data_IF_397410966594
#
_entry.id   IF_397410966594
#
_cell.length_a   1.000
_cell.length_b   1.000
_cell.length_c   1.000
_cell.angle_alpha   90.00
_cell.angle_beta   90.00
_cell.angle_gamma   90.00
#
_symmetry.space_group_name_H-M   'P 1'
#
loop_
_entity.id
_entity.type
_entity.pdbx_description
1 polymer ?
#
# COMPACT_ATOMS: atom_id res chain seq x y z
N UNK A 1 12.02 8.44 18.21
CA UNK A 1 11.42 7.49 17.88
C UNK A 1 11.72 7.47 16.15
N UNK A 2 11.59 5.90 15.85
CA UNK A 2 11.90 5.61 14.48
C UNK A 2 10.65 6.07 13.35
N UNK A 3 11.19 6.36 12.23
CA UNK A 3 9.92 6.16 11.63
C UNK A 3 9.79 4.93 10.64
N UNK A 4 8.49 4.84 10.77
CA UNK A 4 7.42 3.68 10.24
C UNK A 4 7.01 4.11 8.38
N UNK A 5 7.34 3.46 7.19
CA UNK A 5 6.92 3.94 6.27
C UNK A 5 6.05 2.96 5.76
N UNK A 6 4.76 3.40 5.00
CA UNK A 6 3.88 1.87 4.41
C UNK A 6 3.73 2.37 2.95
N UNK A 7 4.12 1.20 2.43
CA UNK A 7 4.38 1.12 1.15
C UNK A 7 2.86 0.24 0.81
N UNK A 8 2.27 0.53 -0.83
CA UNK A 8 1.41 0.19 -0.98
C UNK A 8 1.87 -0.37 -2.81
N UNK A 9 2.52 -0.99 -3.29
CA UNK A 9 3.46 -1.62 -4.37
C UNK A 9 4.18 -0.45 -4.73
N UNK A 10 4.37 0.69 -5.58
CA UNK A 10 5.39 2.02 -5.88
C UNK A 10 5.29 2.74 -5.05
N UNK A 11 3.86 2.98 -4.51
CA UNK A 11 3.63 4.07 -3.39
C UNK A 11 3.49 4.39 -1.90
N UNK A 12 4.30 5.56 -1.51
CA UNK A 12 4.56 5.40 0.04
C UNK A 12 3.36 5.98 0.25
N UNK A 13 2.02 5.44 1.22
CA UNK A 13 0.53 5.62 1.25
C UNK A 13 0.95 6.39 2.54
N UNK A 14 1.75 5.95 3.50
CA UNK A 14 1.78 6.92 4.85
C UNK A 14 2.89 6.79 5.82
N UNK A 15 3.45 7.85 6.38
CA UNK A 15 4.80 7.62 7.27
C UNK A 15 3.90 7.46 8.83
N UNK A 16 4.65 6.94 9.39
CA UNK A 16 4.41 6.91 11.61
C UNK A 16 5.62 7.22 11.74
N UNK A 17 5.53 8.33 12.67
CA UNK A 17 6.62 8.49 13.92
C UNK A 17 6.06 8.77 15.30
N UNK A 18 6.41 7.85 16.19
CA UNK A 18 6.27 8.20 17.20
C UNK A 18 4.77 7.52 17.43
N UNK A 19 3.66 8.37 17.94
CA UNK A 19 2.02 8.37 18.00
C UNK A 19 1.37 8.95 16.90
N UNK A 20 1.96 9.76 16.09
CA UNK A 20 1.79 10.01 14.89
C UNK A 20 1.81 9.72 13.64
N UNK A 21 0.44 9.73 12.35
CA UNK A 21 0.69 8.88 11.36
C UNK A 21 0.04 9.95 10.23
N UNK A 22 0.62 9.93 9.60
CA UNK A 22 0.24 11.22 7.98
C UNK A 22 -0.04 10.25 7.08
N UNK A 23 -0.97 10.33 6.12
CA UNK A 23 -1.01 9.38 5.38
C UNK A 23 -1.20 10.47 3.81
N UNK A 24 0.03 10.05 2.53
CA UNK A 24 0.09 11.21 1.51
C UNK A 24 -0.88 10.65 0.52
N UNK A 25 -1.51 9.03 0.75
CA UNK A 25 -2.29 8.87 -0.13
C UNK A 25 -3.20 7.57 0.45
N UNK A 26 -4.59 7.97 0.27
CA UNK A 26 -5.80 6.85 0.89
C UNK A 26 -6.01 5.99 -0.59
N UNK A 27 -6.60 4.94 -0.09
CA UNK A 27 -7.16 3.90 -1.20
C UNK A 27 -7.49 2.42 -0.61
N UNK A 28 -8.51 2.38 -0.47
CA UNK A 28 -9.08 1.00 -0.13
C UNK A 28 -8.93 0.23 -1.21
N UNK A 29 -10.36 -0.14 -2.09
CA UNK A 29 -9.94 -0.68 -3.32
C UNK A 29 -10.86 0.16 -4.12
N UNK A 30 -11.04 -0.34 -5.72
CA UNK A 30 -11.87 0.23 -6.59
C UNK A 30 -13.42 0.38 -6.18
N UNK A 31 -14.48 1.34 -7.16
CA UNK A 31 -15.12 0.74 -7.14
C UNK A 31 -15.88 -0.49 -7.97
N UNK A 32 -15.18 -0.81 -8.64
CA UNK A 32 -15.55 -2.20 -9.59
C UNK A 32 -15.33 -3.20 -8.46
N UNK A 33 -14.14 -3.13 -7.96
CA UNK A 33 -14.33 -4.58 -6.90
C UNK A 33 -15.16 -4.09 -6.04
N UNK A 34 -15.70 -3.00 -4.89
CA UNK A 34 -16.68 -3.08 -4.14
C UNK A 34 -18.06 -3.83 -4.28
N UNK A 35 -18.26 -2.88 -5.73
CA UNK A 35 -19.41 -3.30 -6.08
C UNK A 35 -19.59 -4.86 -6.46
N UNK A 36 -18.42 -5.75 -6.71
CA UNK A 36 -18.36 -7.25 -6.96
C UNK A 36 -18.20 -7.66 -5.41
N UNK A 37 -18.70 -7.17 -4.21
CA UNK A 37 -18.62 -7.72 -2.73
C UNK A 37 -17.24 -7.70 -2.44
N UNK A 38 -16.02 -7.26 -2.64
CA UNK A 38 -14.62 -7.10 -2.16
C UNK A 38 -14.94 -6.08 -1.12
N UNK A 39 -14.76 -6.28 0.04
CA UNK A 39 -14.51 -5.37 1.24
C UNK A 39 -13.59 -5.26 2.22
N UNK A 40 -12.75 -4.38 1.95
CA UNK A 40 -11.17 -4.53 2.45
C UNK A 40 -11.52 -3.95 4.36
N UNK A 41 -12.62 -3.46 4.13
CA UNK A 41 -13.22 -2.31 5.37
C UNK A 41 -14.58 -2.77 5.94
N UNK A 42 -15.25 -4.16 6.14
CA UNK A 42 -16.04 -4.61 6.40
C UNK A 42 -17.16 -4.12 7.40
N UNK A 43 -17.66 -3.29 7.45
CA UNK A 43 -18.90 -2.24 8.76
C UNK A 43 -17.68 -1.37 9.35
N UNK A 44 -16.81 -0.90 8.10
CA UNK A 44 -16.41 0.70 8.80
C UNK A 44 -16.29 1.65 7.27
N UNK A 45 -16.54 2.46 7.68
CA UNK A 45 -16.43 4.20 6.44
C UNK A 45 -16.32 5.20 7.25
N UNK A 46 -15.11 5.66 7.08
CA UNK A 46 -14.49 6.97 7.46
C UNK A 46 -14.32 7.66 6.36
N UNK A 47 -15.56 8.89 6.28
CA UNK A 47 -15.28 10.08 5.43
C UNK A 47 -14.23 10.64 5.24
N UNK A 48 -13.87 10.53 3.56
CA UNK A 48 -12.77 11.22 3.16
C UNK A 48 -11.38 10.13 3.36
N UNK A 49 -11.58 8.89 4.47
CA UNK A 49 -9.99 8.54 4.77
C UNK A 49 -10.23 7.08 4.37
N UNK A 50 -11.30 6.48 3.96
CA UNK A 50 -11.49 4.85 3.48
C UNK A 50 -12.24 5.06 2.15
N UNK A 51 -11.24 5.49 1.35
CA UNK A 51 -11.72 5.77 -0.21
C UNK A 51 -11.66 4.85 -1.43
N UNK A 52 -12.77 4.77 -1.84
CA UNK A 52 -12.54 3.69 -3.55
C UNK A 52 -11.51 4.06 -4.35
N UNK A 53 -11.27 5.49 -4.44
CA UNK A 53 -10.67 6.03 -5.39
C UNK A 53 -8.97 6.14 -4.17
N UNK A 54 -7.68 6.01 -5.46
CA UNK A 54 -6.65 6.48 -5.09
C UNK A 54 -6.78 7.69 -4.77
N UNK A 55 -6.60 8.52 -3.52
CA UNK A 55 -6.54 9.89 -3.49
C UNK A 55 -5.33 10.68 -2.90
N UNK A 56 -5.00 11.31 -3.26
CA UNK A 56 -3.54 11.89 -2.95
C UNK A 56 -3.21 13.18 -1.96
N UNK A 57 -2.97 13.40 -0.82
CA UNK A 57 -3.19 14.22 -0.41
C UNK A 57 -1.56 14.54 -0.05
N UNK A 58 -0.84 14.48 -1.35
CA UNK A 58 0.54 15.48 -0.94
C UNK A 58 0.76 16.63 -0.09
N UNK A 59 0.22 17.26 -0.03
CA UNK A 59 -0.19 19.08 0.29
C UNK A 59 -0.37 18.94 1.63
N UNK A 60 -1.97 17.95 2.11
CA UNK A 60 -2.24 18.05 3.15
C UNK A 60 -2.36 16.72 3.60
N UNK A 61 -1.30 16.40 4.21
CA UNK A 61 -1.38 14.41 4.29
C UNK A 61 -2.72 14.87 5.39
N UNK A 62 -3.31 13.52 5.66
CA UNK A 62 -4.26 12.95 6.23
C UNK A 62 -3.33 12.80 8.09
N UNK A 63 -3.69 13.33 8.74
CA UNK A 63 -2.62 12.97 10.35
C UNK A 63 -3.51 12.52 11.45
N UNK A 64 -3.13 11.73 12.06
CA UNK A 64 -4.14 10.74 13.10
C UNK A 64 -3.03 10.69 14.17
N UNK A 65 -3.03 11.24 15.21
CA UNK A 65 -2.77 10.42 16.84
C UNK A 65 -3.40 9.45 16.85
N UNK A 66 -2.39 7.66 16.99
CA UNK A 66 -2.41 6.83 17.08
C UNK A 66 -2.72 6.33 18.78
N UNK A 67 -2.29 7.16 18.92
CA UNK A 67 -2.70 7.18 20.74
C UNK A 67 -4.11 7.13 21.91
N UNK A 68 -4.46 8.44 20.68
CA UNK A 68 -6.02 9.06 20.89
C UNK A 68 -6.64 8.40 19.93
N UNK A 69 -6.37 8.02 18.89
CA UNK A 69 -7.19 7.51 17.64
C UNK A 69 -7.10 6.16 17.12
N UNK A 70 -6.17 5.33 17.78
CA UNK A 70 -6.14 4.01 17.11
C UNK A 70 -6.94 3.57 15.78
N UNK A 71 -8.06 4.00 15.88
CA UNK A 71 -9.03 3.41 14.74
C UNK A 71 -8.71 4.63 13.27
N UNK A 72 -8.21 5.86 13.46
CA UNK A 72 -8.07 6.59 12.67
C UNK A 72 -9.06 7.10 12.01
N UNK A 73 -10.09 7.28 12.76
CA UNK A 73 -11.52 8.05 12.54
C UNK A 73 -11.33 9.20 12.68
N UNK A 74 -11.06 9.97 13.12
CA UNK A 74 -11.05 11.66 13.29
C UNK A 74 -9.21 12.27 12.87
N UNK A 75 -9.38 12.71 11.76
CA UNK A 75 -7.84 13.37 11.22
C UNK A 75 -7.88 14.99 12.27
N UNK A 76 -6.90 14.98 12.35
CA UNK A 76 -6.19 16.34 12.93
C UNK A 76 -6.25 17.38 11.55
N UNK A 77 -7.38 18.46 12.36
CA UNK A 77 -7.33 19.76 12.05
C UNK A 77 -6.70 20.48 11.32
N UNK A 78 -6.32 20.59 9.86
CA UNK A 78 -5.19 21.60 8.98
C UNK A 78 -4.85 22.40 10.11
N UNK A 79 -5.84 23.50 10.46
CA UNK A 79 -5.54 24.31 11.46
C UNK A 79 -5.03 24.27 12.21
N UNK A 80 -5.25 23.53 13.22
CA UNK A 80 -4.51 23.07 14.28
C UNK A 80 -2.96 23.55 14.10
N UNK A 81 -2.56 23.69 15.94
CA UNK A 81 -1.27 24.03 15.60
C UNK A 81 -0.58 22.64 15.96
N UNK A 82 -1.28 21.93 16.30
CA UNK A 82 -0.64 20.13 16.60
C UNK A 82 -0.59 19.50 15.31
N UNK A 83 -1.29 19.72 13.65
CA UNK A 83 -1.17 19.30 13.15
C UNK A 83 0.29 20.00 12.11
N UNK A 84 0.16 21.33 12.25
CA UNK A 84 1.48 21.76 11.62
C UNK A 84 2.40 21.72 12.46
N UNK A 85 2.91 21.61 13.68
CA UNK A 85 4.03 20.97 14.64
C UNK A 85 4.28 19.51 13.95
N UNK A 86 3.34 18.41 13.57
CA UNK A 86 3.85 17.02 13.48
C UNK A 86 3.58 17.24 11.95
N UNK A 87 3.43 18.20 10.74
CA UNK A 87 4.26 18.27 9.38
C UNK A 87 5.56 18.87 9.64
N UNK A 88 5.74 19.51 10.47
CA UNK A 88 7.29 20.26 9.98
C UNK A 88 8.31 18.80 10.79
N UNK A 89 7.55 18.09 11.64
CA UNK A 89 8.30 17.06 11.91
C UNK A 89 8.68 15.53 10.87
N UNK A 90 7.59 15.85 10.19
CA UNK A 90 7.67 14.67 9.49
C UNK A 90 7.80 14.94 8.10
N UNK A 91 7.89 16.05 7.34
CA UNK A 91 8.27 16.40 6.08
C UNK A 91 9.70 16.21 5.97
N UNK A 92 10.72 16.92 6.70
CA UNK A 92 12.23 16.35 6.57
C UNK A 92 12.43 15.24 6.08
N UNK A 93 11.98 14.13 6.85
CA UNK A 93 12.02 12.18 7.62
C UNK A 93 11.19 12.16 6.08
N UNK A 94 10.20 12.79 5.45
CA UNK A 94 9.69 11.86 4.13
C UNK A 94 10.54 12.12 3.13
N UNK A 95 10.95 13.57 3.10
CA UNK A 95 12.41 14.49 1.80
C UNK A 95 13.39 13.74 1.73
N UNK A 96 13.75 13.04 3.28
CA UNK A 96 15.47 12.36 3.20
C UNK A 96 14.99 11.21 2.92
N UNK A 97 14.07 10.47 3.26
CA UNK A 97 13.82 8.75 2.78
C UNK A 97 13.66 8.85 0.67
N UNK A 98 12.80 9.47 0.12
CA UNK A 98 12.47 9.70 -0.71
C UNK A 98 13.69 9.87 -1.60
N UNK A 99 14.36 10.90 -1.13
CA UNK A 99 15.54 11.50 -1.98
C UNK A 99 16.79 10.41 -2.06
N UNK A 100 16.80 9.22 -0.99
CA UNK A 100 17.86 8.55 -0.75
C UNK A 100 18.05 7.45 -1.10
N UNK A 101 16.19 6.96 -1.38
CA UNK A 101 15.84 5.46 -1.92
C UNK A 101 15.74 5.80 -3.11
N UNK A 102 17.18 4.47 -3.49
CA UNK A 102 17.00 3.95 -4.74
C UNK A 102 16.05 2.51 -4.55
N UNK A 103 15.31 2.84 -5.87
CA UNK A 103 13.99 1.34 -5.96
C UNK A 103 14.69 0.30 -7.14
N UNK A 104 14.54 -0.33 -6.34
CA UNK A 104 14.67 -2.24 -6.74
C UNK A 104 13.96 -1.78 -8.42
N UNK A 105 14.74 -3.00 -9.18
CA UNK A 105 13.81 -3.62 -10.57
C UNK A 105 12.56 -4.41 -10.67
N UNK A 106 11.58 -3.48 -10.55
CA UNK A 106 10.12 -4.78 -10.08
C UNK A 106 10.49 -5.67 -10.35
N UNK A 107 10.21 -6.65 -9.80
CA UNK A 107 10.34 -8.37 -10.08
C UNK A 107 8.79 -9.01 -10.29
N UNK A 108 7.73 -8.01 -9.90
CA UNK A 108 6.00 -8.52 -9.70
C UNK A 108 5.53 -8.30 -11.14
N UNK A 109 6.59 -7.73 -12.20
CA UNK A 109 5.43 -7.13 -13.36
C UNK A 109 5.23 -8.11 -14.21
N UNK A 110 6.00 -8.98 -14.60
CA UNK A 110 6.14 -9.90 -15.69
C UNK A 110 5.57 -11.45 -15.21
N UNK A 111 4.61 -12.24 -16.00
CA UNK A 111 3.66 -13.48 -15.31
C UNK A 111 4.27 -14.40 -16.86
N UNK A 112 4.12 -15.86 -16.51
CA UNK A 112 4.34 -16.64 -17.67
C UNK A 112 3.80 -17.98 -16.57
N UNK A 113 2.49 -18.27 -17.81
CA UNK A 113 2.02 -20.31 -17.26
C UNK A 113 3.20 -21.01 -16.71
N UNK A 114 3.96 -20.70 -18.04
CA UNK A 114 4.93 -21.94 -18.37
C UNK A 114 5.69 -22.11 -17.19
N UNK A 115 5.58 -21.00 -16.39
CA UNK A 115 6.91 -20.98 -15.10
C UNK A 115 5.86 -21.56 -14.19
N UNK A 116 4.82 -21.93 -14.14
CA UNK A 116 4.29 -22.45 -12.79
C UNK A 116 4.48 -23.83 -12.55
N UNK A 117 4.45 -24.15 -11.57
CA UNK A 117 4.72 -25.34 -10.36
C UNK A 117 4.70 -26.64 -11.42
N UNK A 118 4.82 -27.11 -13.09
CA UNK A 118 4.37 -28.50 -13.27
C UNK A 118 5.19 -28.98 -13.14
N UNK A 119 6.51 -29.22 -13.11
CA UNK A 119 7.53 -29.88 -12.64
C UNK A 119 8.51 -30.07 -11.73
N UNK A 120 8.56 -29.29 -10.43
CA UNK A 120 9.04 -29.24 -9.31
C UNK A 120 9.96 -30.35 -8.97
N UNK A 121 11.32 -30.10 -8.48
CA UNK A 121 12.37 -31.00 -8.16
C UNK A 121 11.94 -32.10 -7.40
N UNK A 122 11.97 -33.17 -8.08
CA UNK A 122 11.55 -34.55 -7.03
C UNK A 122 10.33 -35.13 -7.56
N UNK A 123 9.23 -34.27 -8.71
CA UNK A 123 7.63 -34.34 -9.06
C UNK A 123 8.25 -36.06 -9.80
N UNK A 124 9.40 -36.59 -10.37
CA UNK A 124 10.14 -37.82 -11.32
C UNK A 124 9.64 -38.59 -10.73
N UNK A 125 10.20 -38.82 -9.07
CA UNK A 125 10.45 -39.86 -8.09
C UNK A 125 8.75 -39.88 -7.76
N UNK A 126 8.24 -39.02 -7.25
CA UNK A 126 6.81 -38.79 -6.85
C UNK A 126 5.62 -39.46 -8.03
N UNK A 127 6.61 -39.58 -9.35
CA UNK A 127 5.36 -39.62 -10.59
C UNK A 127 4.45 -38.30 -10.54
N UNK A 128 4.91 -37.24 -10.41
CA UNK A 128 3.46 -36.23 -10.32
C UNK A 128 4.09 -34.90 -11.09
N UNK A 129 5.20 -35.28 -11.84
CA UNK A 129 4.94 -34.12 -12.82
C UNK A 129 4.24 -34.10 -13.95
N UNK A 130 4.04 -33.05 -14.11
CA UNK A 130 2.71 -32.04 -15.01
C UNK A 130 3.54 -31.29 -16.46
N UNK A 131 3.02 -31.85 -17.52
CA UNK A 131 3.71 -31.04 -18.60
C UNK A 131 3.26 -29.40 -19.10
N UNK A 132 4.00 -28.81 -18.96
CA UNK A 132 3.91 -27.22 -18.83
C UNK A 132 3.36 -26.81 -20.30
N UNK A 133 2.27 -25.74 -20.82
CA UNK A 133 2.41 -24.77 -22.05
C UNK A 133 3.67 -23.98 -22.53
N UNK A 134 3.42 -24.12 -23.70
CA UNK A 134 4.34 -23.20 -24.07
C UNK A 134 4.16 -21.72 -23.23
N UNK A 135 5.76 -20.81 -23.25
CA UNK A 135 6.00 -19.82 -22.74
C UNK A 135 5.64 -18.78 -23.30
N UNK A 136 5.08 -17.95 -22.48
CA UNK A 136 3.93 -16.99 -22.85
C UNK A 136 4.24 -15.48 -21.97
N UNK A 137 5.39 -15.00 -22.01
CA UNK A 137 5.52 -14.54 -20.61
C UNK A 137 4.83 -12.74 -21.56
N UNK A 138 3.89 -12.23 -20.39
CA UNK A 138 3.32 -11.08 -20.11
C UNK A 138 3.13 -10.11 -19.22
N UNK A 139 3.16 -8.98 -18.98
CA UNK A 139 2.44 -7.97 -17.95
C UNK A 139 1.85 -8.68 -17.19
N UNK A 140 1.94 -9.06 -15.57
CA UNK A 140 0.81 -9.56 -14.86
C UNK A 140 -0.38 -8.56 -14.73
N UNK A 141 -1.53 -9.49 -14.64
CA UNK A 141 -2.44 -8.37 -13.69
C UNK A 141 -2.60 -7.96 -12.87
N UNK A 142 -2.65 -7.04 -12.22
CA UNK A 142 -2.72 -6.54 -10.52
C UNK A 142 -4.43 -5.23 -11.05
N UNK A 143 -5.07 -6.66 -9.93
CA UNK A 143 -6.54 -5.49 -10.12
C UNK A 143 -6.97 -4.51 -9.18
N UNK A 144 -5.24 -3.84 -8.69
CA UNK A 144 -5.48 -2.95 -7.93
C UNK A 144 -3.85 -1.78 -8.28
#
# INVERSE_FOLDING_TARGET
DRPIFYYRGNEMMAVRVGLYKAHYCTWSNSWEQFSQGIDFCPGQNVSGVTTHEQEEHLMLPLIFHLGKDPGEKYPISFSSAEYQFVLERLSPIVQEHKATLVPGQPQLNVCDKAVMNWAPPGCEKLGKCLKAPPPDPKKCFWPH
#
